data_IF_242954849885
#
_entry.id   IF_242954849885
#
_cell.length_a   1.000
_cell.length_b   1.000
_cell.length_c   1.000
_cell.angle_alpha   90.00
_cell.angle_beta   90.00
_cell.angle_gamma   90.00
#
_symmetry.space_group_name_H-M   'P 1'
#
loop_
_entity.id
_entity.type
_entity.pdbx_description
1 polymer ?
#
# COMPACT_ATOMS: atom_id res chain seq x y z
N UNK A 1 -5.64 17.44 53.72
CA UNK A 1 -4.72 17.31 54.05
C UNK A 1 -3.71 18.83 53.98
N UNK A 2 -3.49 19.59 55.25
CA UNK A 2 -3.04 21.07 55.00
C UNK A 2 -1.49 20.41 54.49
N UNK A 3 -1.86 21.85 53.32
CA UNK A 3 -0.42 21.50 52.68
C UNK A 3 0.47 22.19 53.81
N UNK A 4 2.25 21.74 54.22
CA UNK A 4 2.92 22.10 54.76
C UNK A 4 3.57 22.93 53.56
N UNK A 5 4.70 24.14 54.94
CA UNK A 5 4.98 25.14 54.01
C UNK A 5 6.26 24.76 52.64
N UNK A 6 7.18 24.20 52.54
CA UNK A 6 7.29 23.31 51.61
C UNK A 6 6.76 22.80 50.77
N UNK A 7 5.81 22.19 50.66
CA UNK A 7 4.80 22.12 49.39
C UNK A 7 4.74 23.74 49.03
N UNK A 8 3.88 24.82 49.88
CA UNK A 8 3.68 25.66 49.01
C UNK A 8 4.47 26.79 48.24
N UNK A 9 6.16 26.64 49.17
CA UNK A 9 7.04 27.32 48.38
C UNK A 9 7.67 26.84 47.56
N UNK A 10 7.33 24.81 47.14
CA UNK A 10 7.98 24.54 45.68
C UNK A 10 6.78 24.94 44.88
N UNK A 11 5.76 25.11 44.76
CA UNK A 11 4.28 25.47 44.45
C UNK A 11 4.62 26.80 43.82
N UNK A 12 4.70 28.00 44.42
CA UNK A 12 5.04 28.99 44.26
C UNK A 12 6.45 29.37 43.58
N UNK A 13 7.19 28.31 43.45
CA UNK A 13 8.78 28.38 42.94
C UNK A 13 7.92 27.99 41.44
N UNK A 14 7.91 26.87 41.41
CA UNK A 14 7.51 26.02 39.72
C UNK A 14 6.02 27.28 39.25
N UNK A 15 5.64 28.01 39.87
CA UNK A 15 4.91 29.09 39.51
C UNK A 15 5.33 30.03 38.56
N UNK A 16 6.37 30.02 38.72
CA UNK A 16 7.62 30.80 37.46
C UNK A 16 8.21 30.42 36.64
N UNK A 17 8.19 28.86 36.43
CA UNK A 17 8.64 27.78 35.63
C UNK A 17 7.91 27.59 34.43
N UNK A 18 8.07 28.03 33.23
CA UNK A 18 7.01 28.00 31.94
C UNK A 18 6.97 26.41 31.65
N UNK A 19 7.93 25.97 31.55
CA UNK A 19 8.12 24.48 31.26
C UNK A 19 7.13 23.24 32.49
N UNK A 20 6.06 23.19 32.01
CA UNK A 20 5.84 22.26 32.75
C UNK A 20 5.80 21.19 32.71
N UNK A 21 6.66 20.22 31.57
CA UNK A 21 6.87 18.65 32.16
C UNK A 21 8.12 18.58 33.32
N UNK A 22 8.74 19.77 33.56
CA UNK A 22 9.82 19.72 34.96
C UNK A 22 9.18 19.93 36.06
N UNK A 23 8.19 20.07 36.17
CA UNK A 23 7.81 20.74 37.53
C UNK A 23 7.70 19.97 38.83
N UNK A 24 7.34 18.44 38.39
CA UNK A 24 7.71 17.21 39.13
C UNK A 24 9.04 17.04 39.45
N UNK A 25 9.55 17.19 38.44
CA UNK A 25 11.04 17.08 38.70
C UNK A 25 11.57 17.85 39.88
N UNK A 26 11.68 19.32 39.31
CA UNK A 26 11.87 20.53 40.54
C UNK A 26 11.49 20.32 41.93
N UNK A 27 9.85 19.96 42.11
CA UNK A 27 9.38 20.00 43.08
C UNK A 27 10.01 18.64 43.75
N UNK A 28 10.08 17.92 43.54
CA UNK A 28 10.85 16.70 44.00
C UNK A 28 12.03 16.40 44.76
N UNK A 29 13.01 17.32 43.81
CA UNK A 29 14.31 18.23 43.98
C UNK A 29 13.98 18.89 45.03
N UNK A 30 13.49 20.54 45.26
CA UNK A 30 13.24 21.32 45.79
C UNK A 30 12.58 20.69 47.60
N UNK A 31 11.94 19.94 47.45
CA UNK A 31 11.44 18.75 48.55
C UNK A 31 12.42 18.36 49.22
N UNK A 32 13.33 17.45 48.58
CA UNK A 32 14.17 16.45 49.12
C UNK A 32 15.16 17.27 50.13
N UNK A 33 15.34 19.03 48.95
CA UNK A 33 16.71 20.05 49.83
C UNK A 33 16.07 20.61 50.73
N UNK A 34 14.79 20.78 51.08
CA UNK A 34 14.16 21.48 51.93
C UNK A 34 14.31 20.23 53.59
N UNK A 35 13.83 18.81 53.18
CA UNK A 35 13.83 18.01 54.47
C UNK A 35 15.38 18.01 54.57
N UNK A 36 16.43 17.92 53.89
CA UNK A 36 18.06 17.68 54.14
C UNK A 36 17.86 18.90 55.37
N UNK A 37 17.54 19.50 54.69
CA UNK A 37 18.01 21.23 55.62
C UNK A 37 17.01 21.07 57.18
N UNK A 38 15.81 20.55 56.95
CA UNK A 38 15.00 19.91 58.10
C UNK A 38 16.13 19.47 58.62
N UNK A 39 16.10 18.51 58.39
CA UNK A 39 16.93 17.77 59.61
C UNK A 39 18.30 17.79 60.06
N UNK A 40 18.94 18.50 59.17
CA UNK A 40 19.92 19.43 60.00
C UNK A 40 20.04 20.25 61.13
N UNK A 41 18.98 21.46 60.92
CA UNK A 41 18.79 22.17 61.93
C UNK A 41 17.97 21.23 62.70
N UNK A 42 17.60 20.37 62.91
CA UNK A 42 16.51 19.64 64.03
C UNK A 42 18.45 18.95 64.65
N UNK A 43 19.23 18.20 64.18
CA UNK A 43 20.42 17.50 64.49
C UNK A 43 21.22 18.75 65.52
N UNK A 44 20.85 20.25 65.03
CA UNK A 44 21.91 20.72 65.39
C UNK A 44 21.52 21.60 66.40
N UNK A 45 19.92 21.99 66.62
CA UNK A 45 19.28 22.79 67.37
C UNK A 45 18.22 21.42 68.37
N UNK A 46 18.44 20.62 68.89
CA UNK A 46 17.34 19.67 69.71
C UNK A 46 16.22 20.36 70.37
N UNK A 47 16.05 21.28 70.43
CA UNK A 47 15.04 22.59 71.30
C UNK A 47 14.32 23.11 70.20
N UNK A 48 14.60 23.10 68.95
CA UNK A 48 13.42 23.42 67.76
C UNK A 48 12.50 22.00 67.59
N UNK A 49 11.11 22.33 67.39
CA UNK A 49 10.36 21.89 67.07
C UNK A 49 10.14 21.50 65.18
N UNK A 50 9.47 20.43 64.76
CA UNK A 50 9.97 20.01 63.09
C UNK A 50 9.22 21.44 63.00
N UNK A 51 8.29 22.32 63.17
CA UNK A 51 7.49 22.85 62.07
C UNK A 51 8.48 24.52 62.49
N UNK A 52 9.34 24.62 63.26
CA UNK A 52 9.89 25.77 63.45
C UNK A 52 11.42 25.56 62.63
N UNK A 53 11.52 24.30 62.91
CA UNK A 53 12.93 23.86 61.59
C UNK A 53 12.47 23.57 59.94
N UNK A 54 10.98 23.65 60.05
CA UNK A 54 10.53 23.50 58.18
C UNK A 54 10.17 25.30 58.23
N UNK A 55 10.10 25.82 58.80
CA UNK A 55 9.86 27.39 58.55
C UNK A 55 11.20 27.78 58.37
N UNK A 56 12.55 27.58 59.78
CA UNK A 56 13.63 27.84 58.86
C UNK A 56 14.15 27.64 57.96
N UNK A 57 13.99 26.21 57.50
CA UNK A 57 14.15 25.96 55.97
C UNK A 57 13.95 26.26 55.26
N UNK A 58 12.63 26.89 54.85
CA UNK A 58 12.41 27.55 53.79
C UNK A 58 12.53 28.59 54.08
N UNK A 59 12.44 29.68 55.23
CA UNK A 59 13.51 30.85 55.30
C UNK A 59 14.49 30.97 54.42
N UNK A 60 15.60 30.12 54.67
CA UNK A 60 16.40 30.00 54.07
C UNK A 60 17.18 29.80 52.80
N UNK A 61 15.91 29.14 52.01
CA UNK A 61 15.60 29.17 50.83
C UNK A 61 15.51 30.19 49.93
N UNK A 62 15.69 31.38 50.44
CA UNK A 62 15.14 32.84 49.95
C UNK A 62 13.94 33.21 49.45
N UNK A 63 13.66 34.28 48.60
CA UNK A 63 12.66 34.41 47.55
C UNK A 63 12.21 33.21 46.82
N UNK A 64 11.14 33.10 46.79
CA UNK A 64 10.27 31.52 46.12
C UNK A 64 10.36 32.32 44.13
N UNK A 65 10.37 33.75 44.23
CA UNK A 65 10.08 34.39 42.99
C UNK A 65 11.65 34.50 42.36
N UNK A 66 12.30 35.06 42.74
CA UNK A 66 13.82 34.88 42.19
C UNK A 66 14.25 33.20 41.68
N UNK A 67 13.82 32.59 42.84
CA UNK A 67 14.28 31.35 42.02
C UNK A 67 13.72 30.74 41.32
N UNK A 68 12.35 31.00 41.45
CA UNK A 68 11.47 30.22 40.29
C UNK A 68 11.95 30.98 39.15
N UNK A 69 12.49 32.27 38.83
CA UNK A 69 12.83 32.89 37.49
C UNK A 69 13.93 32.65 37.23
N UNK A 70 15.07 31.85 37.82
CA UNK A 70 16.46 31.22 38.00
C UNK A 70 15.98 29.79 37.11
N UNK A 71 15.38 29.57 37.86
CA UNK A 71 14.81 28.06 37.02
C UNK A 71 14.15 27.92 35.66
N UNK A 72 13.53 29.15 35.67
CA UNK A 72 12.79 29.16 34.28
C UNK A 72 13.54 29.60 33.08
N UNK A 73 15.01 30.73 33.23
CA UNK A 73 16.04 30.50 32.76
C UNK A 73 17.28 29.35 32.05
N UNK A 74 16.97 28.17 33.17
CA UNK A 74 17.39 26.99 32.64
C UNK A 74 16.80 26.05 31.82
N UNK A 75 15.30 26.23 32.43
CA UNK A 75 14.48 25.12 32.09
C UNK A 75 13.75 25.94 30.29
N UNK A 76 14.35 26.10 29.27
CA UNK A 76 13.70 26.92 28.15
C UNK A 76 12.47 26.16 27.50
N UNK A 77 11.48 26.68 27.48
CA UNK A 77 10.13 25.98 27.41
C UNK A 77 10.45 25.63 25.88
N UNK A 78 10.63 26.51 24.45
CA UNK A 78 10.44 26.29 23.51
C UNK A 78 11.52 25.07 23.03
N UNK A 79 12.37 24.79 23.50
CA UNK A 79 13.31 23.61 23.27
C UNK A 79 12.66 21.70 24.06
N UNK A 80 12.79 22.03 25.31
CA UNK A 80 12.03 21.29 25.88
C UNK A 80 10.33 20.49 24.93
N UNK A 81 9.82 21.64 24.72
CA UNK A 81 8.24 21.54 23.74
C UNK A 81 8.60 20.65 22.41
N UNK A 82 9.54 21.14 21.21
CA UNK A 82 10.18 21.04 20.28
C UNK A 82 10.79 19.57 20.47
N UNK A 83 11.52 19.32 21.56
CA UNK A 83 12.28 17.85 21.46
C UNK A 83 11.17 16.55 21.79
N UNK A 84 10.02 17.14 22.64
CA UNK A 84 8.39 15.79 23.05
C UNK A 84 8.08 15.73 21.71
N UNK A 85 8.27 16.69 21.07
CA UNK A 85 7.03 16.69 20.06
C UNK A 85 8.06 16.25 18.61
N UNK A 86 9.42 16.36 18.52
CA UNK A 86 10.11 15.61 17.42
C UNK A 86 10.31 14.07 17.95
N UNK A 87 10.26 14.20 18.87
CA UNK A 87 10.55 12.51 19.75
C UNK A 87 9.31 12.29 18.97
N UNK A 88 7.82 12.17 19.34
CA UNK A 88 6.44 11.82 18.93
C UNK A 88 6.48 11.57 17.32
N UNK A 89 6.99 12.57 16.66
CA UNK A 89 6.89 12.43 15.21
C UNK A 89 7.98 11.19 14.28
N UNK A 90 8.81 11.05 15.46
CA UNK A 90 10.13 9.88 14.78
C UNK A 90 9.50 8.71 15.40
N UNK A 91 8.61 8.47 16.61
CA UNK A 91 8.38 7.00 16.83
C UNK A 91 7.13 6.78 16.09
N UNK A 92 6.05 7.83 15.79
CA UNK A 92 4.72 7.73 14.68
C UNK A 92 5.62 7.22 13.31
N UNK A 93 6.30 8.14 12.32
CA UNK A 93 7.07 7.65 11.39
C UNK A 93 7.40 6.49 11.51
N UNK A 94 8.28 5.77 12.62
CA UNK A 94 8.75 4.61 12.71
C UNK A 94 7.88 3.24 12.87
N UNK A 95 6.78 3.68 13.21
CA UNK A 95 5.50 3.12 13.22
C UNK A 95 4.97 2.55 11.90
N UNK A 96 4.92 3.81 11.24
CA UNK A 96 4.02 3.79 9.74
C UNK A 96 5.49 2.95 9.13
N UNK A 97 6.75 3.49 8.96
CA UNK A 97 7.40 2.38 8.30
C UNK A 97 7.55 0.97 8.63
N UNK A 98 7.24 0.63 9.87
CA UNK A 98 7.40 -0.69 10.11
C UNK A 98 5.91 -1.60 9.98
N UNK A 99 4.62 -0.67 9.62
CA UNK A 99 3.41 -0.95 9.34
C UNK A 99 3.67 -1.34 7.39
N UNK A 100 3.92 -0.40 7.50
CA UNK A 100 4.46 -0.58 5.65
C UNK A 100 4.79 -0.89 5.45
N UNK A 101 6.55 -1.66 6.08
CA UNK A 101 7.45 -2.99 5.81
C UNK A 101 6.45 -4.06 6.27
N UNK A 102 5.60 -4.10 7.32
CA UNK A 102 4.67 -5.41 7.80
C UNK A 102 3.70 -6.14 6.47
N UNK A 103 3.03 -4.96 5.52
CA UNK A 103 2.20 -5.14 4.90
C UNK A 103 2.69 -5.49 3.45
N UNK A 104 4.07 -4.88 2.92
CA UNK A 104 4.87 -5.01 2.14
C UNK A 104 5.65 -6.21 2.06
N UNK A 105 6.26 -6.72 2.87
CA UNK A 105 7.31 -7.55 2.76
C UNK A 105 7.36 -8.94 2.59
N UNK A 106 5.78 -9.82 2.78
CA UNK A 106 5.52 -11.11 2.46
C UNK A 106 5.48 -11.31 1.16
N UNK A 107 4.81 -10.18 0.16
CA UNK A 107 4.78 -10.24 -1.42
C UNK A 107 6.60 -9.90 -1.97
N UNK A 108 6.97 -8.83 -1.38
CA UNK A 108 8.45 -8.68 -1.68
C UNK A 108 9.47 -10.34 -1.27
N UNK A 109 9.28 -10.89 -0.39
CA UNK A 109 10.11 -11.77 0.20
C UNK A 109 9.63 -13.31 -0.92
N UNK A 110 8.09 -13.28 -1.08
CA UNK A 110 7.86 -13.94 -1.81
C UNK A 110 8.42 -13.98 -3.38
N UNK A 111 8.36 -12.92 -3.73
CA UNK A 111 9.18 -12.11 -5.15
C UNK A 111 10.27 -12.51 -5.45
N UNK A 112 11.30 -12.62 -4.25
CA UNK A 112 12.81 -12.87 -4.37
C UNK A 112 13.16 -13.93 -3.87
N UNK A 113 11.66 -15.40 -3.10
CA UNK A 113 12.45 -16.45 -2.90
C UNK A 113 11.80 -16.79 -3.48
N UNK A 114 10.69 -16.76 -4.04
CA UNK A 114 9.77 -17.80 -5.29
C UNK A 114 10.88 -18.24 -6.62
N UNK A 115 10.66 -19.47 -6.79
CA UNK A 115 11.44 -19.75 -8.08
C UNK A 115 10.83 -18.47 -9.26
N UNK A 116 11.27 -18.66 -10.24
CA UNK A 116 10.81 -17.66 -11.27
C UNK A 116 9.75 -18.07 -11.90
N UNK A 117 8.38 -19.11 -11.40
CA UNK A 117 7.55 -19.94 -11.58
C UNK A 117 6.86 -19.83 -11.18
N UNK A 118 5.78 -18.63 -10.98
CA UNK A 118 4.28 -18.59 -11.49
C UNK A 118 3.90 -16.96 -11.98
N UNK A 119 3.57 -17.23 -13.01
CA UNK A 119 3.71 -16.01 -14.46
C UNK A 119 4.44 -14.99 -14.47
N UNK A 120 5.27 -15.38 -15.48
CA UNK A 120 6.13 -14.63 -16.15
C UNK A 120 5.41 -13.73 -16.61
N UNK A 121 5.67 -12.39 -16.10
CA UNK A 121 5.59 -10.88 -16.44
C UNK A 121 5.67 -10.45 -17.62
N UNK A 122 6.65 -11.49 -18.60
CA UNK A 122 7.30 -11.28 -19.98
C UNK A 122 6.14 -11.53 -20.70
N UNK A 123 5.41 -11.18 -21.53
CA UNK A 123 5.11 -11.51 -22.91
C UNK A 123 5.10 -12.55 -23.57
N UNK A 124 6.57 -11.70 -23.86
CA UNK A 124 7.37 -12.72 -25.18
C UNK A 124 7.57 -14.21 -24.85
N UNK A 125 7.83 -14.13 -23.60
CA UNK A 125 7.86 -16.03 -22.97
C UNK A 125 6.64 -16.68 -22.74
N UNK A 126 5.67 -16.15 -23.00
CA UNK A 126 4.53 -16.73 -22.24
C UNK A 126 3.91 -17.98 -23.24
N UNK A 127 3.61 -17.72 -24.89
CA UNK A 127 3.73 -19.21 -25.57
C UNK A 127 5.19 -20.29 -25.27
N UNK A 128 5.81 -19.83 -25.13
CA UNK A 128 7.56 -20.76 -25.00
C UNK A 128 7.37 -21.56 -23.88
N UNK A 129 6.52 -21.07 -22.66
CA UNK A 129 6.12 -21.60 -21.52
C UNK A 129 5.28 -22.15 -21.22
N UNK A 130 3.58 -21.60 -21.59
CA UNK A 130 2.57 -22.16 -21.27
C UNK A 130 1.95 -23.36 -22.68
N UNK A 131 2.31 -23.17 -23.67
CA UNK A 131 2.11 -24.03 -24.75
C UNK A 131 2.58 -25.10 -24.85
N UNK A 132 2.42 -26.03 -24.90
CA UNK A 132 2.98 -27.63 -25.44
C UNK A 132 3.16 -27.25 -26.65
N UNK A 133 4.34 -27.77 -26.87
CA UNK A 133 4.65 -27.75 -28.75
C UNK A 133 4.27 -28.75 -29.38
N UNK A 134 3.24 -29.79 -28.77
CA UNK A 134 2.92 -30.97 -29.25
C UNK A 134 1.57 -30.16 -29.59
N UNK A 135 1.02 -29.50 -29.05
CA UNK A 135 -0.49 -29.29 -29.52
C UNK A 135 -0.89 -27.77 -30.35
N UNK A 136 0.55 -27.54 -29.85
CA UNK A 136 0.09 -26.06 -31.27
C UNK A 136 0.05 -26.41 -32.38
N UNK A 137 -0.78 -25.51 -33.04
CA UNK A 137 -0.98 -25.66 -34.71
C UNK A 137 -0.40 -24.82 -34.81
N UNK A 138 -0.35 -23.73 -34.90
CA UNK A 138 -0.22 -22.35 -35.47
C UNK A 138 0.46 -21.50 -34.15
N UNK A 139 1.15 -20.48 -34.58
CA UNK A 139 1.86 -19.77 -33.55
C UNK A 139 2.04 -18.60 -34.94
N UNK A 140 1.48 -16.90 -34.78
CA UNK A 140 2.01 -15.74 -35.70
C UNK A 140 1.94 -14.59 -34.67
N UNK A 141 3.06 -13.63 -35.57
CA UNK A 141 2.25 -12.37 -34.88
C UNK A 141 1.65 -11.38 -35.27
N UNK A 142 1.04 -10.54 -35.10
CA UNK A 142 0.07 -9.73 -36.08
C UNK A 142 0.24 -8.38 -35.27
N UNK A 143 -0.54 -7.39 -35.60
CA UNK A 143 -0.64 -5.90 -35.11
C UNK A 143 -2.18 -5.42 -35.51
N UNK A 144 -3.34 -6.61 -35.11
CA UNK A 144 -4.48 -6.61 -34.90
C UNK A 144 -4.91 -5.20 -34.17
N UNK A 145 -5.02 -3.64 -34.32
CA UNK A 145 -4.90 -2.52 -33.09
C UNK A 145 -6.46 -2.22 -33.43
N UNK A 146 -7.06 -1.62 -32.33
CA UNK A 146 -7.74 -1.09 -32.13
C UNK A 146 -7.48 0.31 -31.16
N UNK A 147 -8.08 1.37 -31.34
CA UNK A 147 -8.36 2.67 -30.55
C UNK A 147 -9.77 3.12 -29.73
N UNK A 148 -9.12 3.14 -28.95
CA UNK A 148 -10.95 3.80 -28.05
C UNK A 148 -9.72 4.47 -26.94
N UNK A 149 -9.98 5.90 -27.18
CA UNK A 149 -9.16 6.49 -26.47
C UNK A 149 -9.25 6.71 -24.89
N UNK A 150 -8.78 6.50 -23.63
CA UNK A 150 -7.39 6.71 -23.90
C UNK A 150 -6.55 5.57 -24.43
N UNK A 151 -7.48 4.46 -24.34
CA UNK A 151 -6.08 3.31 -24.82
C UNK A 151 -6.32 3.15 -26.47
N UNK A 152 -5.18 2.35 -26.51
CA UNK A 152 -4.42 1.24 -27.75
C UNK A 152 -4.31 0.10 -27.36
N UNK A 153 -5.44 -0.65 -27.89
CA UNK A 153 -5.50 -2.23 -27.71
C UNK A 153 -4.59 -2.71 -29.21
N UNK A 154 -3.86 -3.35 -28.68
CA UNK A 154 -2.69 -4.19 -30.28
C UNK A 154 -2.88 -5.95 -30.04
N UNK A 155 -3.20 -6.63 -30.64
CA UNK A 155 -3.16 -7.60 -30.55
C UNK A 155 -1.67 -8.20 -31.15
N UNK A 156 -0.64 -8.97 -30.46
CA UNK A 156 0.82 -9.04 -30.67
C UNK A 156 1.07 -10.23 -31.36
N UNK A 157 0.32 -11.05 -30.59
CA UNK A 157 0.68 -12.65 -30.74
C UNK A 157 -0.49 -13.57 -30.89
N UNK A 158 -0.80 -14.59 -31.46
CA UNK A 158 -1.34 -15.50 -31.44
C UNK A 158 -1.19 -16.77 -31.94
N UNK A 159 -1.73 -17.78 -30.53
CA UNK A 159 -1.28 -19.22 -30.56
C UNK A 159 -2.71 -19.89 -30.68
N UNK A 160 -2.88 -21.08 -31.56
CA UNK A 160 -3.72 -21.85 -32.24
C UNK A 160 -3.59 -23.14 -31.39
N UNK A 161 -3.85 -23.95 -30.67
CA UNK A 161 -4.08 -24.83 -30.08
C UNK A 161 -4.70 -25.58 -30.26
N UNK A 162 -4.66 -27.44 -30.57
CA UNK A 162 -5.37 -28.69 -30.51
C UNK A 162 -5.41 -28.96 -28.93
N UNK A 163 -6.19 -29.33 -27.62
CA UNK A 163 -5.77 -29.78 -26.87
C UNK A 163 -7.32 -30.74 -26.52
N UNK A 164 -7.02 -32.01 -26.44
CA UNK A 164 -8.29 -33.02 -26.11
C UNK A 164 -9.09 -32.86 -27.21
N UNK A 165 -8.98 -32.63 -28.42
CA UNK A 165 -9.90 -32.73 -29.64
C UNK A 165 -10.60 -30.94 -29.55
N UNK A 166 -10.74 -30.38 -28.26
CA UNK A 166 -11.40 -29.16 -28.75
C UNK A 166 -9.70 -27.93 -29.35
N UNK A 167 -10.60 -27.02 -29.91
CA UNK A 167 -9.57 -25.95 -30.42
C UNK A 167 -9.69 -24.86 -29.36
N UNK A 168 -7.87 -24.61 -28.72
CA UNK A 168 -7.94 -23.17 -28.07
C UNK A 168 -7.22 -22.27 -29.11
N UNK A 169 -8.08 -21.15 -28.69
CA UNK A 169 -7.11 -19.49 -29.00
C UNK A 169 -6.34 -19.00 -28.48
N UNK A 170 -5.42 -18.33 -28.32
CA UNK A 170 -4.53 -17.50 -27.22
C UNK A 170 -4.17 -16.30 -28.13
N UNK A 171 -4.50 -15.81 -27.55
CA UNK A 171 -4.00 -14.01 -27.80
C UNK A 171 -3.43 -13.29 -27.17
N UNK A 172 -2.60 -12.74 -27.17
CA UNK A 172 -1.57 -11.52 -26.28
C UNK A 172 -1.89 -10.35 -26.85
N UNK A 173 -2.66 -9.57 -25.84
CA UNK A 173 -3.15 -8.24 -25.76
C UNK A 173 -2.27 -7.63 -25.08
N UNK A 174 -1.51 -6.37 -26.28
CA UNK A 174 -1.16 -5.58 -25.36
C UNK A 174 -2.04 -4.06 -25.04
N UNK A 175 -2.40 -3.30 -24.32
CA UNK A 175 -2.99 -2.33 -23.79
C UNK A 175 -1.66 -0.96 -23.66
N UNK A 176 -1.60 -0.01 -24.60
CA UNK A 176 -1.11 1.49 -23.99
C UNK A 176 -1.81 2.04 -23.63
N UNK A 177 -1.10 3.40 -23.09
CA UNK A 177 -1.82 4.38 -22.71
C UNK A 177 -1.15 5.45 -22.09
N UNK A 178 -1.24 6.57 -22.43
CA UNK A 178 -0.38 8.00 -22.56
C UNK A 178 0.19 8.15 -20.70
N UNK A 179 -1.14 8.30 -19.85
CA UNK A 179 -1.25 8.24 -18.47
C UNK A 179 -1.03 6.91 -17.75
N UNK A 180 -0.45 7.22 -16.57
CA UNK A 180 0.74 6.05 -16.33
C UNK A 180 -0.58 5.48 -14.52
N UNK A 181 -1.46 6.03 -14.77
CA UNK A 181 -2.13 5.86 -13.66
C UNK A 181 -3.77 5.66 -14.34
N UNK A 182 -3.90 5.40 -15.51
CA UNK A 182 -4.60 4.29 -16.05
C UNK A 182 -4.27 3.08 -16.31
N UNK A 183 -3.59 2.56 -15.39
CA UNK A 183 -2.94 1.10 -16.15
C UNK A 183 -4.27 0.34 -15.49
N UNK A 184 -3.81 -0.93 -16.13
CA UNK A 184 -5.34 -2.33 -15.46
C UNK A 184 -6.26 -2.15 -15.93
N UNK A 185 -6.73 -1.21 -17.40
CA UNK A 185 -8.32 -0.81 -17.73
C UNK A 185 -9.01 -2.51 -17.51
N UNK A 186 -10.06 -2.18 -16.88
CA UNK A 186 -11.34 -3.52 -16.25
C UNK A 186 -11.97 -3.73 -17.66
N UNK A 187 -11.58 -4.75 -18.45
CA UNK A 187 -12.48 -4.85 -19.45
C UNK A 187 -12.43 -6.31 -19.67
N UNK A 188 -12.13 -7.08 -18.97
CA UNK A 188 -12.29 -8.90 -19.51
C UNK A 188 -13.47 -9.34 -18.79
N UNK A 189 -14.04 -8.95 -17.83
CA UNK A 189 -15.04 -9.49 -17.00
C UNK A 189 -16.13 -9.33 -18.18
N UNK A 190 -16.32 -8.21 -19.05
CA UNK A 190 -17.20 -8.31 -19.76
C UNK A 190 -16.70 -8.32 -21.58
N UNK A 191 -15.71 -8.97 -21.69
CA UNK A 191 -14.94 -8.96 -22.77
C UNK A 191 -15.81 -10.62 -23.73
N UNK A 192 -16.10 -10.68 -24.52
CA UNK A 192 -16.59 -12.02 -25.44
C UNK A 192 -15.90 -11.87 -26.77
N UNK A 193 -16.21 -12.78 -27.43
CA UNK A 193 -15.83 -12.91 -28.99
C UNK A 193 -16.85 -13.88 -30.02
N UNK A 194 -17.10 -13.73 -30.70
CA UNK A 194 -17.74 -14.30 -32.31
C UNK A 194 -16.75 -14.97 -33.25
N UNK A 195 -17.33 -16.02 -33.79
CA UNK A 195 -16.49 -16.28 -35.17
C UNK A 195 -17.24 -16.30 -36.17
N UNK A 196 -16.65 -16.45 -37.53
CA UNK A 196 -17.02 -16.02 -38.97
C UNK A 196 -18.56 -17.24 -39.41
N UNK A 197 -18.71 -18.31 -38.24
CA UNK A 197 -19.37 -19.95 -38.56
C UNK A 197 -20.80 -19.15 -37.78
N UNK A 198 -20.96 -17.79 -36.95
CA UNK A 198 -21.91 -17.41 -35.95
C UNK A 198 -22.12 -18.38 -35.00
N UNK A 199 -21.02 -18.42 -34.01
CA UNK A 199 -20.82 -19.17 -33.17
C UNK A 199 -20.64 -17.96 -31.95
N UNK A 200 -21.06 -17.62 -31.02
CA UNK A 200 -20.51 -17.03 -29.78
C UNK A 200 -19.94 -17.54 -28.35
N UNK A 201 -18.88 -16.91 -27.93
CA UNK A 201 -18.00 -17.09 -27.25
C UNK A 201 -18.53 -16.10 -25.64
N UNK A 202 -19.17 -16.76 -24.72
CA UNK A 202 -20.11 -15.54 -23.66
C UNK A 202 -18.72 -15.33 -22.95
N UNK A 203 -18.79 -13.94 -22.23
CA UNK A 203 -18.18 -13.31 -21.10
C UNK A 203 -17.98 -14.19 -20.16
N UNK A 204 -16.37 -13.40 -18.94
CA UNK A 204 -16.05 -14.23 -18.11
C UNK A 204 -18.04 -13.74 -16.92
N UNK A 205 -18.78 -12.22 -16.98
CA UNK A 205 -19.66 -12.05 -16.30
C UNK A 205 -20.58 -13.27 -16.96
N UNK A 206 -21.29 -13.50 -18.22
CA UNK A 206 -21.66 -13.99 -18.79
C UNK A 206 -22.11 -15.65 -18.10
N UNK A 207 -20.69 -15.93 -18.38
CA UNK A 207 -20.79 -17.73 -18.08
C UNK A 207 -21.07 -17.83 -16.52
N UNK A 208 -20.57 -16.45 -15.65
CA UNK A 208 -20.78 -16.56 -14.64
C UNK A 208 -22.24 -16.96 -14.01
N UNK A 209 -23.49 -16.63 -14.95
CA UNK A 209 -24.96 -16.44 -14.98
C UNK A 209 -25.64 -17.98 -15.48
N UNK A 210 -24.34 -17.85 -16.27
CA UNK A 210 -25.00 -19.45 -17.05
C UNK A 210 -25.19 -20.68 -16.22
N UNK A 211 -24.97 -22.06 -17.03
CA UNK A 211 -24.89 -22.84 -16.34
C UNK A 211 -23.46 -23.59 -16.55
N UNK A 212 -23.50 -24.22 -15.55
CA UNK A 212 -22.20 -25.00 -15.49
C UNK A 212 -21.45 -26.00 -16.63
N UNK A 213 -22.16 -26.22 -17.39
CA UNK A 213 -22.27 -26.96 -18.31
C UNK A 213 -21.50 -26.41 -19.99
N UNK A 214 -21.65 -24.75 -19.83
CA UNK A 214 -21.24 -24.19 -21.01
C UNK A 214 -19.73 -23.51 -20.59
N UNK A 215 -18.95 -25.00 -21.46
CA UNK A 215 -17.51 -24.74 -21.54
C UNK A 215 -16.49 -23.52 -22.74
N UNK A 216 -17.42 -22.99 -23.62
CA UNK A 216 -16.96 -22.25 -24.75
C UNK A 216 -17.22 -20.49 -24.31
N UNK A 217 -15.94 -20.25 -23.42
CA UNK A 217 -15.48 -18.72 -23.42
C UNK A 217 -14.67 -17.73 -23.82
N UNK A 218 -14.88 -16.24 -23.14
CA UNK A 218 -13.22 -16.20 -23.25
C UNK A 218 -12.78 -15.96 -21.57
N UNK A 219 -11.70 -16.12 -21.85
CA UNK A 219 -10.87 -15.83 -20.70
C UNK A 219 -10.11 -14.76 -20.70
N UNK A 220 -9.72 -13.93 -19.77
CA UNK A 220 -8.98 -13.31 -20.03
C UNK A 220 -7.71 -13.15 -18.31
N UNK A 221 -6.66 -13.56 -18.78
CA UNK A 221 -5.68 -13.34 -17.39
C UNK A 221 -5.68 -11.91 -16.98
N UNK A 222 -5.21 -12.38 -15.62
CA UNK A 222 -4.37 -11.24 -15.08
C UNK A 222 -3.56 -10.47 -15.51
N UNK A 223 -3.70 -9.18 -15.72
CA UNK A 223 -2.30 -8.02 -16.21
C UNK A 223 -0.52 -8.82 -16.01
N UNK A 224 -0.21 -9.02 -16.90
CA UNK A 224 1.02 -9.76 -17.12
C UNK A 224 1.99 -8.36 -16.97
N UNK A 225 2.87 -8.57 -16.01
CA UNK A 225 4.25 -7.69 -16.22
C UNK A 225 3.89 -5.98 -15.81
N UNK A 226 4.79 -5.52 -15.56
CA UNK A 226 5.18 -4.05 -14.95
C UNK A 226 5.43 -2.92 -15.61
N UNK A 227 4.85 -3.04 -16.30
CA UNK A 227 4.45 -1.82 -17.12
C UNK A 227 4.22 -0.64 -17.03
N UNK A 228 4.79 1.00 -17.00
CA UNK A 228 4.11 1.82 -16.58
C UNK A 228 3.03 2.44 -17.88
N UNK A 229 3.38 2.38 -19.19
CA UNK A 229 2.76 2.67 -20.07
C UNK A 229 2.21 1.82 -20.52
N UNK A 230 2.05 0.68 -20.58
CA UNK A 230 1.51 -0.44 -21.62
C UNK A 230 0.86 -1.49 -20.26
N UNK A 231 -0.08 -2.98 -20.38
CA UNK A 231 -0.52 -3.82 -19.84
C UNK A 231 -1.01 -5.03 -20.59
N UNK A 232 -0.60 -6.12 -20.69
CA UNK A 232 -0.51 -7.10 -21.27
C UNK A 232 -1.72 -7.77 -20.75
N UNK A 233 -2.67 -8.87 -21.69
CA UNK A 233 -3.07 -9.91 -21.14
C UNK A 233 -2.97 -11.02 -22.17
N UNK A 234 -3.25 -12.13 -21.53
CA UNK A 234 -3.60 -13.46 -22.45
C UNK A 234 -4.82 -13.50 -22.77
N UNK A 235 -5.63 -13.06 -23.74
CA UNK A 235 -6.96 -13.84 -24.01
C UNK A 235 -7.34 -15.06 -24.47
N UNK A 236 -7.93 -15.98 -23.29
CA UNK A 236 -7.78 -17.24 -24.44
C UNK A 236 -9.19 -17.79 -24.30
N UNK A 237 -9.80 -17.93 -25.81
CA UNK A 237 -11.18 -18.73 -26.36
C UNK A 237 -11.32 -20.34 -26.45
N UNK A 238 -11.98 -20.85 -25.97
CA UNK A 238 -12.11 -22.24 -25.16
C UNK A 238 -13.22 -22.89 -26.32
N UNK A 239 -12.96 -24.11 -26.72
CA UNK A 239 -13.64 -25.10 -27.71
C UNK A 239 -14.43 -24.02 -29.56
N UNK A 240 -13.06 -23.37 -29.74
CA UNK A 240 -13.77 -22.58 -31.41
C UNK A 240 -13.55 -23.60 -32.03
N UNK A 241 -15.03 -23.27 -32.64
CA UNK A 241 -15.18 -23.74 -34.13
C UNK A 241 -14.00 -24.23 -35.17
N UNK A 242 -13.64 -25.32 -35.62
CA UNK A 242 -12.73 -26.09 -36.54
C UNK A 242 -12.80 -25.50 -37.46
N UNK A 243 -14.28 -25.31 -37.95
CA UNK A 243 -14.26 -24.48 -39.31
C UNK A 243 -13.87 -22.98 -39.29
N UNK A 244 -13.95 -22.27 -38.38
CA UNK A 244 -13.81 -20.85 -38.04
C UNK A 244 -12.68 -20.65 -38.85
N UNK A 245 -12.36 -19.47 -39.17
CA UNK A 245 -11.37 -18.93 -40.43
C UNK A 245 -11.04 -17.27 -39.57
N UNK A 246 -11.71 -17.01 -38.65
CA UNK A 246 -11.74 -15.24 -38.22
C UNK A 246 -12.16 -15.93 -36.79
N UNK A 247 -11.57 -14.88 -35.57
CA UNK A 247 -12.58 -14.79 -34.35
C UNK A 247 -12.31 -13.28 -34.04
N UNK A 248 -13.28 -12.42 -33.79
CA UNK A 248 -13.56 -11.15 -33.53
C UNK A 248 -13.83 -10.98 -31.61
N UNK A 249 -13.01 -10.68 -30.86
CA UNK A 249 -13.12 -9.67 -29.92
C UNK A 249 -13.88 -8.35 -29.86
N UNK A 250 -15.06 -8.81 -28.89
CA UNK A 250 -15.94 -7.96 -28.76
C UNK A 250 -16.10 -7.48 -26.90
N UNK A 251 -15.93 -6.31 -26.58
CA UNK A 251 -16.40 -5.82 -25.46
C UNK A 251 -17.13 -4.20 -25.81
N UNK A 252 -18.53 -4.00 -25.03
CA UNK A 252 -19.70 -3.25 -25.36
C UNK A 252 -19.81 -3.33 -23.50
N UNK A 253 -20.31 -1.63 -23.56
CA UNK A 253 -20.26 -0.77 -22.59
C UNK A 253 -21.41 -0.20 -22.71
N UNK A 254 -22.34 -0.42 -21.95
CA UNK A 254 -24.10 0.18 -21.93
C UNK A 254 -24.38 0.40 -23.52
N UNK A 255 -24.15 -0.64 -24.53
CA UNK A 255 -24.43 -0.73 -25.46
C UNK A 255 -23.87 -0.09 -26.62
N UNK A 256 -22.65 0.53 -26.22
CA UNK A 256 -21.80 1.20 -27.79
C UNK A 256 -20.59 0.02 -27.83
N UNK A 257 -20.23 -0.57 -28.69
CA UNK A 257 -19.00 -1.12 -29.02
C UNK A 257 -17.79 -0.45 -28.64
N UNK A 258 -17.04 -0.48 -27.33
CA UNK A 258 -15.44 -0.25 -27.40
C UNK A 258 -14.88 -1.04 -27.76
N UNK A 259 -14.93 -2.20 -28.10
CA UNK A 259 -13.42 -2.75 -28.62
C UNK A 259 -13.95 -3.77 -29.91
N UNK A 260 -13.78 -3.78 -30.84
CA UNK A 260 -13.91 -4.44 -32.20
C UNK A 260 -11.99 -5.18 -32.61
N UNK A 261 -11.79 -6.28 -31.79
CA UNK A 261 -10.21 -6.69 -32.38
C UNK A 261 -10.95 -7.89 -33.43
N UNK A 262 -10.16 -8.46 -34.32
CA UNK A 262 -10.44 -9.72 -35.21
C UNK A 262 -9.23 -10.21 -35.83
N UNK A 263 -9.01 -11.26 -35.54
CA UNK A 263 -7.60 -12.26 -35.82
C UNK A 263 -8.33 -13.45 -36.51
N UNK A 264 -6.94 -13.74 -37.41
CA UNK A 264 -7.58 -15.04 -38.49
C UNK A 264 -6.64 -15.89 -37.86
N UNK A 265 -7.67 -17.14 -37.79
CA UNK A 265 -7.30 -18.19 -37.16
C UNK A 265 -6.20 -19.30 -38.42
N UNK A 266 -6.07 -18.81 -39.35
CA UNK A 266 -5.51 -19.60 -40.80
C UNK A 266 -3.93 -19.31 -40.11
N UNK A 267 -3.39 -18.45 -39.80
CA UNK A 267 -2.28 -17.69 -40.20
C UNK A 267 -2.02 -16.89 -41.17
N UNK A 268 -1.51 -15.52 -41.05
CA UNK A 268 -1.83 -14.65 -42.68
C UNK A 268 -2.51 -13.54 -41.92
N UNK A 269 -2.42 -12.37 -42.54
CA UNK A 269 -2.94 -10.63 -42.11
C UNK A 269 -4.18 -10.95 -42.28
N UNK A 270 -4.97 -10.83 -41.83
CA UNK A 270 -6.66 -10.67 -42.14
C UNK A 270 -6.51 -9.18 -43.08
N UNK A 271 -6.69 -9.50 -44.33
CA UNK A 271 -6.88 -8.99 -45.76
C UNK A 271 -8.05 -7.41 -44.33
N UNK A 272 -7.58 -6.07 -45.06
CA UNK A 272 -8.10 -4.85 -43.92
C UNK A 272 -9.80 -4.59 -44.85
#
# INVERSE_FOLDING_TARGET
MSSNRCETFCRQVCAFVRFSPDHDAITAELTAHLEDHQDALLELHPDLTPEEAEEAAVLAMGDPEELGRALNESHSPLLGWFQIWFQAVVWLLSAIIIIFCLFHLPGTLENLTGKPDSVSSDPALYFERNVHPDNLVAQYETNAVYQDPPYTYTIKQVGIENYSGARYVECILQVTQSNPWLRCPAFGYDLWAEDDVGNRYSSTREWQALDETVFSRVQVSTPMGDFPFATHYCLTVTNVDPAATQLTFRFDRYGEVRLSLTVPLKGGEADG
#
